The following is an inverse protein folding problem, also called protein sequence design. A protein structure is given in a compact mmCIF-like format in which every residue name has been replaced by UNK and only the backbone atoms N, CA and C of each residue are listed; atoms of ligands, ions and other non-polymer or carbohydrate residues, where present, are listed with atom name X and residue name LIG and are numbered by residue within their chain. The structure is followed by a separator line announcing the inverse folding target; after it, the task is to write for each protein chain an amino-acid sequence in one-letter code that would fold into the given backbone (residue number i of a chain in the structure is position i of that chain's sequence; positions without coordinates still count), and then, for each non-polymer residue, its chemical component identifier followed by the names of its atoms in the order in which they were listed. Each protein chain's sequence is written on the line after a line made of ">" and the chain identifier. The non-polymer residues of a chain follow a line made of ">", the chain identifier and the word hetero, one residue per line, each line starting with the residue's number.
data_IF_743961945571
#
_entry.id   IF_743961945571
#
_cell.length_a   1.000
_cell.length_b   1.000
_cell.length_c   1.000
_cell.angle_alpha   90.00
_cell.angle_beta   90.00
_cell.angle_gamma   90.00
#
_symmetry.space_group_name_H-M   'P 1'
#
loop_
_entity.id
_entity.type
_entity.pdbx_description
1 polymer ?
#
# COMPACT_ATOMS: atom_id res chain seq x y z
N UNK A 1 -19.65 -18.37 -33.54
CA UNK A 1 -19.61 -18.10 -31.93
C UNK A 1 -18.45 -17.68 -31.88
N UNK A 2 -18.29 -16.21 -31.51
CA UNK A 2 -16.25 -15.60 -31.15
C UNK A 2 -16.95 -15.00 -30.05
N UNK A 3 -16.58 -15.97 -28.44
CA UNK A 3 -16.21 -14.93 -27.30
C UNK A 3 -15.24 -14.15 -27.51
N UNK A 4 -15.42 -12.58 -27.09
CA UNK A 4 -14.88 -11.96 -26.41
C UNK A 4 -14.33 -12.15 -24.97
N UNK A 5 -13.02 -12.26 -25.17
CA UNK A 5 -12.26 -12.13 -23.77
C UNK A 5 -12.05 -10.77 -23.36
N UNK A 6 -12.67 -10.09 -22.39
CA UNK A 6 -12.79 -8.49 -21.40
C UNK A 6 -11.56 -8.75 -20.43
N UNK A 7 -10.61 -8.05 -20.56
CA UNK A 7 -9.23 -7.79 -19.79
C UNK A 7 -9.42 -6.98 -18.78
N UNK A 8 -9.62 -7.35 -17.37
CA UNK A 8 -9.95 -6.67 -16.39
C UNK A 8 -8.72 -6.02 -16.08
N UNK A 9 -8.51 -5.09 -16.27
CA UNK A 9 -7.57 -4.50 -15.52
C UNK A 9 -7.45 -4.12 -13.92
N UNK A 10 -6.47 -4.45 -13.29
CA UNK A 10 -6.60 -4.11 -11.88
C UNK A 10 -6.19 -3.19 -11.61
N UNK A 11 -6.52 -2.16 -10.88
CA UNK A 11 -5.85 -1.12 -10.56
C UNK A 11 -5.71 -1.29 -9.02
N UNK A 12 -4.30 -1.51 -9.09
CA UNK A 12 -3.68 -2.19 -7.86
C UNK A 12 -3.93 0.15 -6.75
N UNK A 13 -4.99 0.41 -5.90
CA UNK A 13 -4.63 0.84 -4.89
C UNK A 13 -3.30 0.20 -3.64
N UNK A 14 -2.53 0.69 -4.15
CA UNK A 14 -1.41 0.77 -3.13
C UNK A 14 -1.77 1.86 -2.19
N UNK A 15 -2.32 2.07 -1.34
CA UNK A 15 -2.37 2.94 -0.20
C UNK A 15 -1.47 2.83 0.96
N UNK A 16 0.21 3.08 0.16
CA UNK A 16 1.12 2.80 0.88
C UNK A 16 2.19 4.74 0.55
N UNK A 17 1.41 5.47 1.26
CA UNK A 17 2.25 6.97 1.48
C UNK A 17 1.54 7.88 2.63
N UNK A 18 2.37 7.70 3.52
CA UNK A 18 2.02 9.15 4.18
C UNK A 18 1.56 10.87 3.60
N UNK A 19 0.44 10.69 2.82
CA UNK A 19 -0.53 11.38 2.57
C UNK A 19 -0.48 13.00 3.32
N UNK A 20 0.50 13.39 3.63
CA UNK A 20 0.38 14.33 3.72
C UNK A 20 0.42 15.77 3.06
N UNK A 21 -0.14 15.51 1.70
CA UNK A 21 -0.80 16.62 0.90
C UNK A 21 -2.20 17.06 1.44
N UNK A 22 -1.59 17.61 2.57
CA UNK A 22 -3.03 19.13 2.46
C UNK A 22 -3.08 20.00 1.24
N UNK A 23 -3.81 19.24 0.33
CA UNK A 23 -3.85 20.06 -0.84
C UNK A 23 -4.43 21.54 -0.36
N UNK A 24 -4.10 22.30 -0.80
CA UNK A 24 -3.95 23.72 -0.92
C UNK A 24 -4.96 23.72 -2.10
N UNK A 25 -6.27 23.11 -1.69
CA UNK A 25 -7.52 23.39 -3.25
C UNK A 25 -7.35 25.10 -3.27
N UNK A 26 -6.99 25.65 -3.81
CA UNK A 26 -7.21 27.23 -4.30
C UNK A 26 -8.53 27.36 -5.46
N UNK A 27 -9.60 27.82 -4.56
CA UNK A 27 -10.54 28.24 -5.30
C UNK A 27 -11.00 29.32 -6.41
N UNK A 28 -11.03 28.85 -7.64
CA UNK A 28 -10.45 30.45 -8.62
C UNK A 28 -12.24 31.07 -8.43
N UNK A 29 -11.95 32.47 -8.59
CA UNK A 29 -13.31 33.53 -8.13
C UNK A 29 -13.70 33.42 -9.40
N UNK A 30 -14.85 32.56 -9.35
CA UNK A 30 -15.75 32.85 -10.61
C UNK A 30 -16.36 34.09 -10.59
N UNK A 31 -17.12 34.77 -11.71
CA UNK A 31 -18.17 35.61 -11.67
C UNK A 31 -18.79 35.91 -11.27
N UNK A 32 -19.31 36.55 -9.65
CA UNK A 32 -20.20 36.25 -8.47
C UNK A 32 -20.25 35.72 -7.80
N UNK A 33 -19.28 34.89 -7.61
CA UNK A 33 -18.97 34.69 -6.24
C UNK A 33 -18.22 35.17 -5.10
N UNK A 34 -19.27 35.51 -3.88
CA UNK A 34 -18.35 36.34 -2.86
C UNK A 34 -17.37 35.62 -2.17
N UNK A 35 -16.30 36.07 -1.11
CA UNK A 35 -15.29 35.20 -0.89
C UNK A 35 -16.03 35.06 0.86
N UNK A 36 -15.85 34.04 0.53
CA UNK A 36 -16.99 33.28 2.12
C UNK A 36 -16.26 34.32 3.25
N UNK A 37 -17.07 34.18 4.45
CA UNK A 37 -16.48 34.57 5.92
C UNK A 37 -15.44 33.36 6.05
N UNK A 38 -14.40 33.44 7.12
CA UNK A 38 -13.50 32.39 7.51
C UNK A 38 -12.59 32.11 5.87
N UNK A 39 -12.43 32.69 5.08
CA UNK A 39 -11.31 32.21 3.96
C UNK A 39 -9.93 34.05 3.73
N UNK A 40 -9.39 33.49 2.92
CA UNK A 40 -8.03 34.32 2.59
C UNK A 40 -7.94 34.28 1.10
N UNK A 41 -7.94 35.77 0.44
CA UNK A 41 -7.15 35.22 -0.90
C UNK A 41 -6.02 34.62 -1.07
N UNK A 42 -6.18 33.89 -2.24
CA UNK A 42 -4.64 32.89 -2.81
C UNK A 42 -4.68 33.02 -4.04
N UNK A 43 -3.80 33.15 -4.55
CA UNK A 43 -3.65 33.73 -6.06
C UNK A 43 -4.84 34.15 -6.72
N UNK A 44 -5.22 33.59 -7.87
CA UNK A 44 -6.50 34.06 -8.40
C UNK A 44 -8.05 33.27 -8.36
N UNK A 45 -8.26 33.34 -6.69
CA UNK A 45 -8.79 32.42 -6.09
C UNK A 45 -8.77 33.02 -3.97
N UNK A 46 -9.46 31.82 -3.62
CA UNK A 46 -9.18 32.06 -2.31
C UNK A 46 -9.33 30.36 -1.90
N UNK A 47 -8.79 30.46 -0.37
CA UNK A 47 -8.88 28.91 0.69
C UNK A 47 -9.18 29.39 2.02
N UNK A 48 -9.65 28.63 2.83
CA UNK A 48 -10.14 28.80 3.90
C UNK A 48 -9.08 28.84 5.07
N UNK A 49 -9.23 29.49 6.51
CA UNK A 49 -8.30 29.80 6.81
C UNK A 49 -8.57 28.41 7.55
N UNK A 50 -7.10 28.28 8.63
CA UNK A 50 -6.94 26.42 9.02
C UNK A 50 -8.02 26.57 10.48
N UNK A 51 -8.42 25.54 10.27
CA UNK A 51 -9.32 25.29 11.28
C UNK A 51 -10.94 25.14 10.63
N UNK A 52 -10.93 25.84 9.09
CA UNK A 52 -12.01 25.56 8.37
C UNK A 52 -11.98 24.64 7.18
N UNK A 53 -13.34 24.37 7.00
CA UNK A 53 -13.39 23.27 5.68
C UNK A 53 -14.50 23.76 5.02
N UNK A 54 -13.98 23.21 3.32
CA UNK A 54 -15.21 24.08 2.31
C UNK A 54 -16.32 23.01 2.88
N UNK A 55 -17.41 23.54 2.52
CA UNK A 55 -18.71 22.54 2.18
C UNK A 55 -18.62 22.56 1.07
N UNK A 56 -18.42 21.07 0.72
CA UNK A 56 -18.73 20.86 -0.83
C UNK A 56 -20.52 21.70 -1.34
N UNK A 57 -20.27 22.40 -2.35
CA UNK A 57 -21.70 22.03 -3.02
C UNK A 57 -22.33 21.24 -3.76
N UNK A 58 -23.31 21.16 -3.61
CA UNK A 58 -24.05 19.88 -4.75
C UNK A 58 -23.41 19.12 -5.62
N UNK A 59 -22.26 19.64 -6.12
CA UNK A 59 -21.25 18.96 -7.22
C UNK A 59 -20.07 17.93 -6.70
N UNK A 60 -19.75 17.62 -5.39
CA UNK A 60 -18.63 16.94 -5.46
C UNK A 60 -18.84 15.71 -4.27
N UNK A 61 -19.84 15.00 -4.56
CA UNK A 61 -19.90 13.71 -4.53
C UNK A 61 -20.43 12.84 -5.57
N UNK A 62 -18.88 12.08 -6.04
CA UNK A 62 -19.19 11.31 -6.93
C UNK A 62 -19.53 9.60 -6.50
N UNK A 63 -20.60 8.84 -7.27
CA UNK A 63 -20.89 7.74 -7.20
C UNK A 63 -21.65 7.39 -5.44
N UNK A 64 -23.05 6.23 -5.37
CA UNK A 64 -23.94 6.21 -6.55
C UNK A 64 -25.47 6.49 -5.56
N UNK A 65 -26.20 6.38 -6.48
CA UNK A 65 -27.26 5.17 -7.18
C UNK A 65 -28.39 6.02 -6.73
N UNK A 66 -29.21 5.06 -8.08
CA UNK A 66 -30.53 5.57 -9.14
C UNK A 66 -31.34 5.38 -8.22
N UNK A 67 -32.48 6.75 -8.42
CA UNK A 67 -34.31 6.53 -8.62
C UNK A 67 -34.72 7.52 -8.05
N UNK A 68 -35.25 8.39 -8.92
CA UNK A 68 -36.62 8.71 -9.16
C UNK A 68 -37.46 9.47 -7.73
N UNK A 69 -37.98 10.70 -8.66
CA UNK A 69 -38.69 12.15 -8.14
C UNK A 69 -39.29 12.64 -7.04
N UNK A 70 -39.31 13.64 -7.46
CA UNK A 70 -40.07 15.08 -7.31
C UNK A 70 -39.51 15.59 -6.27
N UNK A 71 -38.93 16.99 -6.80
CA UNK A 71 -38.49 17.72 -5.42
C UNK A 71 -37.46 19.09 -6.14
N UNK A 72 -38.21 20.03 -6.88
CA UNK A 72 -37.16 21.26 -7.31
C UNK A 72 -36.72 21.93 -6.13
N UNK A 73 -35.37 21.43 -5.49
CA UNK A 73 -34.68 22.29 -5.08
C UNK A 73 -33.26 22.77 -5.58
N UNK A 74 -33.08 23.80 -6.29
CA UNK A 74 -32.03 24.14 -6.95
C UNK A 74 -31.12 24.43 -5.18
N UNK A 75 -30.02 23.88 -5.09
CA UNK A 75 -29.61 24.29 -3.89
C UNK A 75 -28.30 25.30 -4.44
N UNK A 76 -28.88 26.46 -4.15
CA UNK A 76 -28.20 27.69 -4.18
C UNK A 76 -27.55 27.98 -3.05
N UNK A 77 -26.83 26.72 -2.34
CA UNK A 77 -25.85 27.51 -1.30
C UNK A 77 -24.46 28.15 -2.16
N UNK A 78 -24.10 29.41 -1.41
CA UNK A 78 -22.86 29.70 -1.83
C UNK A 78 -21.77 28.74 -1.07
N UNK A 79 -20.45 28.72 -1.83
CA UNK A 79 -19.82 28.43 -0.99
C UNK A 79 -19.11 29.00 0.13
N UNK A 80 -18.88 27.89 1.43
CA UNK A 80 -18.62 28.53 2.58
C UNK A 80 -17.83 27.74 3.30
N UNK A 81 -17.07 28.56 4.00
CA UNK A 81 -15.65 27.71 5.06
C UNK A 81 -16.40 27.64 6.44
N UNK A 82 -16.89 26.54 6.61
CA UNK A 82 -17.70 25.77 7.74
C UNK A 82 -16.06 25.59 8.83
N UNK A 83 -16.54 26.24 9.97
CA UNK A 83 -15.60 25.84 11.37
C UNK A 83 -15.59 24.07 11.02
N UNK A 84 -14.17 23.37 11.71
CA UNK A 84 -14.45 21.81 11.50
C UNK A 84 -14.38 21.43 12.94
N UNK A 85 -15.29 20.48 13.29
CA UNK A 85 -15.61 20.35 14.80
C UNK A 85 -15.27 18.68 14.60
N UNK A 86 -14.15 18.34 15.13
CA UNK A 86 -13.09 16.99 14.83
C UNK A 86 -14.11 16.78 16.25
N UNK A 87 -13.98 15.43 15.80
CA UNK A 87 -15.07 14.16 16.72
C UNK A 87 -14.25 13.88 18.21
N UNK A 88 -14.90 13.30 18.95
CA UNK A 88 -13.74 12.55 20.08
C UNK A 88 -12.65 12.16 19.31
N UNK A 89 -11.19 12.31 20.54
CA UNK A 89 -9.91 11.62 19.95
C UNK A 89 -9.25 12.09 18.66
N UNK A 90 -9.68 13.71 18.28
CA UNK A 90 -9.21 13.95 17.01
C UNK A 90 -8.77 15.02 17.51
N UNK A 91 -7.61 15.87 16.71
CA UNK A 91 -7.23 17.16 16.68
C UNK A 91 -7.11 17.99 15.32
N UNK A 92 -7.73 19.05 15.25
CA UNK A 92 -7.19 19.97 14.23
C UNK A 92 -6.45 20.04 13.56
N UNK A 93 -5.69 19.24 11.75
CA UNK A 93 -4.48 19.86 11.34
C UNK A 93 -4.59 20.23 10.46
N UNK A 94 -4.35 21.78 9.63
CA UNK A 94 -4.39 22.43 9.02
C UNK A 94 -5.78 22.79 8.71
N UNK A 95 -6.60 21.88 7.32
CA UNK A 95 -8.00 22.10 7.39
C UNK A 95 -8.71 20.91 7.18
N UNK A 96 -8.23 20.20 8.07
CA UNK A 96 -8.99 18.70 8.59
C UNK A 96 -8.75 18.32 9.78
N UNK A 97 -9.05 17.33 9.79
CA UNK A 97 -8.45 16.30 11.70
C UNK A 97 -8.24 15.51 11.09
N UNK A 98 -7.00 15.05 12.04
CA UNK A 98 -6.41 13.59 12.71
C UNK A 98 -7.09 12.94 13.58
N UNK A 99 -7.36 11.93 13.46
CA UNK A 99 -7.35 10.92 14.87
C UNK A 99 -6.11 11.22 15.61
N UNK A 100 -5.92 10.88 16.96
CA UNK A 100 -4.75 11.08 18.38
C UNK A 100 -4.37 9.71 18.20
N UNK A 101 -2.93 9.58 18.50
CA UNK A 101 -2.67 8.07 18.66
C UNK A 101 -3.03 7.21 19.45
N UNK A 102 -3.51 6.22 19.02
CA UNK A 102 -4.09 4.64 19.63
C UNK A 102 -5.85 4.89 18.95
N UNK A 103 -5.80 5.96 18.23
CA UNK A 103 -7.11 5.92 16.95
C UNK A 103 -7.38 6.07 15.88
N UNK A 104 -7.51 5.24 15.00
CA UNK A 104 -8.26 4.97 13.67
C UNK A 104 -9.11 5.63 13.34
N UNK A 105 -9.62 6.02 12.18
CA UNK A 105 -10.74 7.23 11.34
C UNK A 105 -11.42 5.98 10.53
N UNK A 106 -12.95 6.16 11.25
CA UNK A 106 -13.88 5.01 10.74
C UNK A 106 -14.87 6.03 10.61
N UNK A 107 -14.95 6.20 9.03
CA UNK A 107 -16.02 7.51 8.87
C UNK A 107 -15.76 9.15 9.79
N UNK A 108 -16.39 9.42 10.55
CA UNK A 108 -16.72 11.16 10.68
C UNK A 108 -16.00 10.60 12.32
N UNK A 109 -15.62 9.19 12.95
CA UNK A 109 -15.71 9.12 14.47
C UNK A 109 -13.86 8.71 14.60
N UNK A 110 -13.18 9.17 15.56
CA UNK A 110 -12.42 8.26 15.79
C UNK A 110 -12.46 6.95 16.66
N UNK A 111 -12.25 5.73 16.04
CA UNK A 111 -12.19 4.60 16.75
C UNK A 111 -10.83 4.13 17.25
N UNK A 112 -11.32 4.01 18.71
CA UNK A 112 -9.72 3.07 19.09
C UNK A 112 -9.14 1.92 18.36
N UNK A 113 -7.85 1.74 18.20
CA UNK A 113 -7.33 0.62 17.92
C UNK A 113 -7.51 -0.36 18.53
N UNK A 114 -7.93 -1.33 18.28
CA UNK A 114 -7.94 -2.80 19.45
C UNK A 114 -6.49 -3.42 19.11
N UNK A 115 -6.03 -3.86 19.87
CA UNK A 115 -4.72 -4.57 19.57
C UNK A 115 -4.81 -5.91 20.12
N UNK A 116 -4.64 -6.29 19.14
CA UNK A 116 -4.82 -8.52 19.30
C UNK A 116 -3.63 -8.53 20.50
N UNK A 117 -3.86 -9.95 20.92
CA UNK A 117 -2.67 -10.37 21.94
C UNK A 117 -1.34 -10.31 20.92
N UNK A 118 -0.15 -10.44 21.44
CA UNK A 118 0.98 -10.26 21.24
C UNK A 118 1.32 -9.34 20.49
N UNK A 119 0.44 -8.38 20.15
CA UNK A 119 0.42 -6.98 19.09
C UNK A 119 0.83 -6.04 20.15
N UNK A 120 1.32 -4.60 19.51
CA UNK A 120 1.43 -3.33 19.78
C UNK A 120 1.47 -2.45 19.19
N UNK A 121 1.63 -1.12 19.50
CA UNK A 121 1.26 0.07 18.04
C UNK A 121 2.76 0.20 18.24
N UNK A 122 3.12 0.55 16.83
CA UNK A 122 4.22 1.57 16.48
C UNK A 122 3.88 2.07 15.05
N UNK A 123 4.49 3.67 15.47
CA UNK A 123 3.86 4.97 13.87
C UNK A 123 2.29 4.78 13.83
N UNK A 124 1.18 3.89 14.31
CA UNK A 124 0.52 4.17 14.57
C UNK A 124 -0.48 2.44 13.31
N UNK A 125 0.49 2.03 13.69
CA UNK A 125 0.60 0.25 13.13
C UNK A 125 0.59 -0.57 13.97
N UNK A 126 -0.24 -1.52 13.76
CA UNK A 126 -0.19 -2.62 14.50
C UNK A 126 0.97 -3.39 14.15
N UNK A 127 1.57 -3.90 14.97
CA UNK A 127 3.10 -4.25 14.90
C UNK A 127 2.91 -5.91 15.98
N UNK A 128 3.86 -6.56 14.94
CA UNK A 128 3.72 -8.14 16.12
C UNK A 128 4.72 -8.21 17.01
N UNK A 129 4.71 -8.68 18.06
CA UNK A 129 6.01 -9.29 18.70
C UNK A 129 6.83 -10.52 17.85
N UNK A 130 7.95 -10.48 17.85
CA UNK A 130 8.34 -11.81 17.25
C UNK A 130 8.13 -12.83 17.67
N UNK A 131 7.92 -13.80 16.65
CA UNK A 131 7.28 -14.92 16.42
C UNK A 131 5.69 -14.93 16.43
N UNK A 132 5.09 -13.65 16.29
CA UNK A 132 3.65 -13.62 16.08
C UNK A 132 3.21 -13.06 14.62
N UNK A 133 2.41 -13.33 14.01
CA UNK A 133 1.61 -12.39 12.82
C UNK A 133 0.40 -12.27 13.07
N UNK A 134 -0.51 -11.37 12.20
CA UNK A 134 -1.75 -10.54 11.98
C UNK A 134 -2.33 -12.21 11.12
N UNK A 135 -3.53 -12.58 11.60
CA UNK A 135 -4.24 -13.69 10.12
C UNK A 135 -5.35 -12.24 9.43
N UNK A 136 -5.88 -13.03 8.40
CA UNK A 136 -6.87 -12.58 7.69
C UNK A 136 -7.82 -11.65 8.41
N UNK A 137 -8.20 -11.90 9.68
CA UNK A 137 -9.20 -11.53 10.96
C UNK A 137 -8.48 -10.27 11.47
N UNK A 138 -7.25 -10.17 11.37
CA UNK A 138 -6.15 -9.19 11.85
C UNK A 138 -6.37 -9.56 13.11
N UNK A 139 -6.10 -11.31 13.52
CA UNK A 139 -6.03 -11.12 14.71
C UNK A 139 -4.20 -12.33 15.17
N UNK A 140 -3.52 -11.86 16.05
CA UNK A 140 -2.12 -12.25 16.76
C UNK A 140 -1.94 -13.52 16.46
N UNK A 141 -1.48 -14.17 16.07
CA UNK A 141 -1.04 -15.75 15.51
C UNK A 141 0.36 -15.71 15.78
N UNK A 142 0.56 -16.72 17.09
CA UNK A 142 2.06 -17.63 16.80
C UNK A 142 2.04 -18.67 15.73
N UNK A 143 3.46 -17.75 14.64
CA UNK A 143 3.87 -18.55 13.94
C UNK A 143 4.76 -20.19 13.79
N UNK A 144 3.82 -20.60 13.37
CA UNK A 144 4.27 -22.19 13.43
C UNK A 144 4.99 -22.44 12.04
N UNK A 145 6.52 -22.58 12.50
CA UNK A 145 7.25 -23.19 11.46
C UNK A 145 7.38 -24.65 10.65
N UNK A 146 7.02 -24.73 9.54
CA UNK A 146 7.20 -25.96 9.09
C UNK A 146 8.36 -26.62 9.66
N UNK A 147 8.62 -28.29 9.02
CA UNK A 147 9.81 -28.71 8.88
C UNK A 147 10.45 -28.51 8.28
N UNK A 148 12.17 -28.48 8.82
CA UNK A 148 13.45 -27.76 8.10
C UNK A 148 12.80 -26.31 8.18
N UNK A 149 12.21 -25.33 8.96
CA UNK A 149 12.23 -23.99 9.21
C UNK A 149 12.46 -23.55 10.38
N UNK A 150 12.78 -22.20 10.20
CA UNK A 150 13.40 -21.27 11.71
C UNK A 150 12.02 -19.93 11.89
N UNK A 151 11.76 -20.26 12.94
CA UNK A 151 10.91 -18.69 12.89
C UNK A 151 11.86 -17.69 13.21
N UNK A 152 11.74 -16.42 12.48
CA UNK A 152 12.85 -15.23 12.40
C UNK A 152 12.04 -13.65 12.05
N UNK A 153 12.18 -13.35 12.87
CA UNK A 153 11.27 -12.02 12.94
C UNK A 153 9.88 -12.06 12.98
N UNK A 154 9.10 -11.99 11.95
CA UNK A 154 7.16 -12.13 12.40
C UNK A 154 7.24 -13.00 10.99
N UNK A 155 8.03 -13.82 10.48
CA UNK A 155 7.93 -14.96 9.31
C UNK A 155 8.91 -16.26 10.00
N UNK A 156 8.77 -17.06 9.03
CA UNK A 156 9.51 -18.42 8.89
C UNK A 156 10.65 -18.02 7.69
N UNK A 157 11.45 -18.65 8.12
CA UNK A 157 12.31 -19.26 6.85
C UNK A 157 13.15 -20.45 6.90
N UNK A 158 13.32 -21.11 5.90
CA UNK A 158 14.09 -22.29 5.50
C UNK A 158 15.26 -22.61 6.39
N UNK A 159 15.82 -23.36 6.69
CA UNK A 159 17.22 -23.51 7.08
C UNK A 159 18.00 -24.09 6.07
N UNK A 160 19.49 -23.82 6.32
CA UNK A 160 20.37 -23.66 5.54
C UNK A 160 19.97 -24.66 4.32
N UNK A 161 20.65 -25.12 3.46
CA UNK A 161 19.66 -26.42 2.00
C UNK A 161 18.47 -27.19 2.33
N UNK A 162 17.43 -26.24 2.31
CA UNK A 162 15.88 -25.87 2.20
C UNK A 162 15.75 -24.95 1.84
N UNK A 163 14.72 -24.80 0.70
CA UNK A 163 14.08 -23.94 0.13
C UNK A 163 12.36 -23.53 0.25
N UNK A 164 12.01 -22.39 -0.13
CA UNK A 164 10.67 -22.61 0.39
C UNK A 164 10.07 -22.83 -0.74
N UNK A 165 8.78 -23.71 -0.79
CA UNK A 165 8.12 -24.95 -1.80
C UNK A 165 6.20 -24.49 -1.26
N UNK A 166 5.95 -23.11 -1.76
CA UNK A 166 4.28 -22.90 -0.58
C UNK A 166 4.46 -22.79 0.68
N UNK A 167 4.19 -23.91 1.46
CA UNK A 167 4.04 -24.24 3.22
C UNK A 167 4.74 -24.43 3.96
N UNK A 168 6.21 -25.18 2.47
CA UNK A 168 6.46 -26.30 2.82
C UNK A 168 8.20 -26.09 2.43
N UNK A 169 9.38 -26.35 3.45
CA UNK A 169 10.56 -26.19 2.96
C UNK A 169 11.10 -27.79 3.07
N UNK A 170 11.46 -27.48 1.60
CA UNK A 170 11.73 -29.05 0.83
C UNK A 170 13.87 -28.93 0.38
N UNK A 171 14.06 -29.82 0.62
CA UNK A 171 15.33 -30.13 0.48
C UNK A 171 16.22 -29.60 -0.75
N UNK A 172 16.83 -28.86 -0.95
CA UNK A 172 17.67 -28.29 -2.15
C UNK A 172 19.05 -29.63 -1.97
N UNK A 173 18.59 -30.37 -3.57
CA UNK A 173 19.18 -31.50 -3.58
C UNK A 173 20.84 -30.58 -4.87
N UNK A 174 21.75 -31.09 -3.73
CA UNK A 174 23.06 -30.83 -4.52
C UNK A 174 23.29 -31.29 -5.72
N UNK A 175 24.09 -30.37 -6.59
CA UNK A 175 24.06 -30.36 -8.18
C UNK A 175 25.36 -29.63 -8.53
N UNK A 176 26.25 -30.52 -9.31
CA UNK A 176 26.91 -29.82 -9.78
C UNK A 176 26.78 -28.34 -10.80
N UNK A 177 25.62 -28.28 -10.84
CA UNK A 177 25.61 -27.12 -11.56
C UNK A 177 25.02 -25.59 -10.94
N UNK A 178 24.67 -25.82 -9.56
CA UNK A 178 24.46 -24.89 -8.40
C UNK A 178 24.92 -25.31 -6.92
N UNK A 179 25.32 -24.35 -6.39
CA UNK A 179 25.83 -24.20 -4.48
C UNK A 179 24.70 -23.78 -4.03
N UNK A 180 24.58 -24.12 -2.77
CA UNK A 180 23.66 -23.90 -1.86
C UNK A 180 24.20 -22.43 -0.91
N UNK A 181 23.48 -21.81 -1.14
CA UNK A 181 23.37 -20.27 -0.37
C UNK A 181 22.23 -19.94 0.68
N UNK A 182 22.24 -20.45 1.90
CA UNK A 182 21.38 -20.13 3.02
C UNK A 182 20.23 -20.79 2.36
N UNK A 183 19.11 -20.31 2.52
CA UNK A 183 17.83 -21.30 1.87
C UNK A 183 17.20 -20.93 0.49
N UNK A 184 18.42 -20.92 -0.37
CA UNK A 184 18.41 -20.92 -1.55
C UNK A 184 19.41 -21.46 -2.11
N UNK A 185 19.42 -20.98 -3.70
CA UNK A 185 20.74 -21.71 -4.38
C UNK A 185 21.12 -20.92 -5.52
N UNK A 186 22.54 -20.52 -6.22
CA UNK A 186 22.85 -19.70 -6.73
C UNK A 186 23.50 -20.94 -8.28
N UNK A 187 23.24 -20.74 -9.30
CA UNK A 187 24.22 -21.24 -10.40
C UNK A 187 24.95 -21.09 -10.36
N UNK A 188 26.19 -22.38 -10.34
CA UNK A 188 27.73 -21.98 -10.86
C UNK A 188 28.41 -21.31 -11.59
N UNK A 189 29.26 -20.57 -11.93
CA UNK A 189 29.79 -19.94 -12.92
C UNK A 189 29.71 -20.81 -14.59
N UNK A 190 29.28 -20.24 -15.54
CA UNK A 190 28.99 -21.37 -16.82
C UNK A 190 27.36 -21.43 -17.22
N UNK A 191 26.82 -21.57 -15.86
CA UNK A 191 25.35 -22.09 -15.44
C UNK A 191 24.19 -20.99 -15.35
N UNK A 192 23.07 -21.05 -15.94
CA UNK A 192 21.96 -19.63 -16.14
C UNK A 192 20.87 -20.41 -15.31
N UNK A 193 19.94 -19.60 -14.46
CA UNK A 193 19.23 -19.81 -13.87
C UNK A 193 18.01 -19.99 -14.96
N UNK A 194 17.07 -21.25 -15.05
CA UNK A 194 15.86 -21.45 -16.25
C UNK A 194 14.78 -22.21 -15.14
N UNK A 195 13.85 -20.96 -14.38
CA UNK A 195 13.31 -21.45 -13.50
C UNK A 195 14.05 -22.29 -12.38
N UNK A 196 13.72 -23.35 -11.89
CA UNK A 196 14.06 -24.31 -11.49
C UNK A 196 14.99 -24.91 -11.37
N UNK A 197 16.20 -24.94 -12.39
CA UNK A 197 17.15 -25.70 -12.36
C UNK A 197 18.36 -24.44 -13.13
N UNK A 198 19.44 -25.22 -12.85
CA UNK A 198 20.39 -24.47 -13.46
C UNK A 198 21.06 -25.05 -15.00
N UNK A 199 21.01 -24.62 -16.36
CA UNK A 199 21.08 -25.21 -17.47
C UNK A 199 22.37 -24.45 -18.22
N UNK A 200 23.60 -25.25 -18.74
CA UNK A 200 24.82 -25.07 -19.03
C UNK A 200 24.59 -23.66 -20.13
N UNK A 201 25.37 -22.72 -19.99
CA UNK A 201 25.43 -21.89 -21.11
C UNK A 201 26.11 -22.29 -22.15
N UNK A 202 25.52 -22.21 -23.52
CA UNK A 202 26.01 -22.62 -24.60
C UNK A 202 26.70 -21.04 -24.86
N UNK A 203 27.93 -21.08 -25.34
CA UNK A 203 28.93 -19.79 -25.94
C UNK A 203 29.20 -20.08 -27.52
N UNK A 204 28.59 -19.15 -28.27
CA UNK A 204 28.86 -18.72 -29.04
C UNK A 204 30.44 -18.92 -29.82
N UNK A 205 30.36 -19.45 -30.89
CA UNK A 205 31.66 -18.61 -31.89
C UNK A 205 32.39 -17.37 -31.31
N UNK A 206 33.41 -17.19 -31.27
CA UNK A 206 33.96 -15.78 -30.69
C UNK A 206 33.47 -15.60 -29.59
N UNK A 207 32.74 -16.41 -28.64
CA UNK A 207 32.88 -15.81 -26.93
C UNK A 207 33.79 -16.76 -26.26
N UNK A 208 33.55 -15.90 -24.63
CA UNK A 208 34.49 -17.13 -23.68
C UNK A 208 33.19 -16.55 -22.13
N UNK A 209 33.65 -17.23 -21.43
CA UNK A 209 32.36 -17.01 -19.96
C UNK A 209 32.51 -16.08 -18.90
N UNK A 210 31.64 -15.78 -18.51
CA UNK A 210 31.90 -14.57 -17.35
C UNK A 210 30.74 -14.81 -16.31
N UNK A 211 30.79 -15.42 -15.51
CA UNK A 211 29.87 -15.68 -14.08
C UNK A 211 28.80 -16.57 -14.54
N UNK A 212 27.30 -16.06 -14.84
CA UNK A 212 26.33 -16.28 -15.08
C UNK A 212 26.14 -16.44 -16.40
N UNK A 213 26.55 -15.55 -17.71
CA UNK A 213 26.72 -14.76 -18.54
C UNK A 213 27.48 -15.54 -19.88
N UNK A 214 27.98 -14.85 -21.04
CA UNK A 214 29.29 -14.92 -21.78
C UNK A 214 29.42 -13.04 -22.57
N UNK A 215 30.43 -13.22 -23.39
CA UNK A 215 31.22 -12.14 -23.82
C UNK A 215 31.79 -12.60 -24.91
N UNK A 216 31.87 -11.26 -26.07
CA UNK A 216 32.15 -11.51 -26.71
C UNK A 216 34.35 -11.18 -26.84
N UNK A 217 34.80 -11.81 -27.50
CA UNK A 217 36.21 -11.66 -27.43
C UNK A 217 36.44 -10.13 -27.81
N UNK A 218 37.26 -8.97 -27.30
CA UNK A 218 37.25 -7.94 -27.73
C UNK A 218 38.22 -8.07 -29.27
N UNK A 219 37.90 -7.13 -29.87
CA UNK A 219 38.27 -6.96 -31.32
C UNK A 219 38.05 -5.46 -32.21
#
# INVERSE_FOLDING_TARGET
>A
MISAGAEAAAQDTNISGTDTSVSTFVMPVQTGTAMPANARISGNGWICFTRFALKPGPAASQQATSQQVGGTSAASGQPECLAIRPPRNAIIVANSWQCVHGFTRDGDRCQRIEVPAYGYIHNGIVTCHAGFALDDLGTGKRITAPANAVVAGNDWRCRPGFRKQGDACIAITASASHVIRGDDWNCRAGYQRIEDRCEAISVPSHAYITGNGWSCYPG
#
